data_IF_105902278106
#
_entry.id   IF_105902278106
#
_cell.length_a   1.000
_cell.length_b   1.000
_cell.length_c   1.000
_cell.angle_alpha   90.00
_cell.angle_beta   90.00
_cell.angle_gamma   90.00
#
_symmetry.space_group_name_H-M   'P 1'
#
loop_
_entity.id
_entity.type
_entity.pdbx_description
1 polymer ?
#
# COMPACT_ATOMS: atom_id res chain seq x y z
N UNK A 1 -8.57 -23.47 -10.55
CA UNK A 1 -7.75 -22.70 -9.35
C UNK A 1 -6.42 -23.37 -9.39
N UNK A 2 -5.43 -22.65 -9.68
CA UNK A 2 -4.02 -23.31 -10.16
C UNK A 2 -3.65 -23.25 -8.76
N UNK A 3 -2.53 -24.82 -8.25
CA UNK A 3 -2.52 -25.22 -6.47
C UNK A 3 -1.12 -24.01 -7.06
N UNK A 4 -1.03 -22.53 -6.01
CA UNK A 4 0.19 -22.33 -5.97
C UNK A 4 1.19 -23.59 -5.18
N UNK A 5 2.57 -23.30 -5.47
CA UNK A 5 3.28 -24.19 -4.80
C UNK A 5 3.63 -23.75 -3.74
N UNK A 6 4.01 -24.81 -2.48
CA UNK A 6 4.12 -24.32 -1.34
C UNK A 6 5.34 -22.86 -1.00
N UNK A 7 6.57 -22.78 -1.86
CA UNK A 7 6.95 -21.80 -2.06
C UNK A 7 6.90 -20.27 -2.57
N UNK A 8 5.66 -20.75 -3.35
CA UNK A 8 4.70 -19.18 -3.82
C UNK A 8 4.02 -18.77 -2.52
N UNK A 9 3.31 -19.77 -1.50
CA UNK A 9 2.66 -19.07 -0.64
C UNK A 9 3.11 -18.83 0.52
N UNK A 10 4.73 -19.72 0.76
CA UNK A 10 5.14 -18.96 1.84
C UNK A 10 5.94 -17.23 1.06
N UNK A 11 6.73 -16.94 0.52
CA UNK A 11 6.42 -15.75 -0.52
C UNK A 11 5.52 -14.93 -0.26
N UNK A 12 3.75 -15.13 -0.15
CA UNK A 12 3.12 -14.41 0.00
C UNK A 12 2.98 -14.04 1.19
N UNK A 13 3.01 -14.89 1.71
CA UNK A 13 2.62 -14.86 3.43
C UNK A 13 3.90 -13.87 4.27
N UNK A 14 5.33 -13.85 3.24
CA UNK A 14 6.17 -13.15 4.15
C UNK A 14 6.23 -11.65 3.91
N UNK A 15 4.89 -11.27 2.40
CA UNK A 15 4.90 -10.01 1.61
C UNK A 15 3.99 -9.41 2.58
N UNK A 16 2.52 -10.08 2.58
CA UNK A 16 1.42 -9.79 3.01
C UNK A 16 1.33 -10.39 4.18
N UNK A 17 1.32 -11.09 4.85
CA UNK A 17 1.28 -11.60 6.66
C UNK A 17 0.05 -13.00 6.18
N UNK A 18 0.00 -12.98 7.54
CA UNK A 18 -1.31 -14.27 7.75
C UNK A 18 -2.86 -13.69 8.34
N UNK A 19 -3.07 -12.16 8.61
CA UNK A 19 -3.87 -11.67 8.84
C UNK A 19 -4.08 -10.56 7.68
N UNK A 20 -5.56 -10.52 6.99
CA UNK A 20 -6.03 -9.48 6.05
C UNK A 20 -6.63 -8.33 6.96
N UNK A 21 -6.63 -6.94 6.94
CA UNK A 21 -7.31 -6.26 8.02
C UNK A 21 -8.42 -6.03 8.06
N UNK A 22 -9.18 -6.12 9.04
CA UNK A 22 -10.43 -6.65 8.92
C UNK A 22 -11.36 -5.62 8.27
N UNK A 23 -11.05 -4.26 7.68
CA UNK A 23 -11.51 -2.98 6.86
C UNK A 23 -10.88 -2.75 5.73
N UNK A 24 -11.23 -2.91 4.09
CA UNK A 24 -10.46 -2.00 3.44
C UNK A 24 -10.57 -0.91 3.52
N UNK A 25 -8.96 -0.34 2.57
CA UNK A 25 -8.84 0.89 2.61
C UNK A 25 -9.83 2.07 2.74
N UNK A 26 -11.16 1.94 1.86
CA UNK A 26 -11.70 2.58 1.47
C UNK A 26 -13.26 2.63 2.70
N UNK A 27 -12.79 2.01 3.35
CA UNK A 27 -14.10 1.41 5.09
C UNK A 27 -13.26 2.56 6.05
N UNK A 28 -11.82 2.65 5.73
CA UNK A 28 -11.36 3.07 7.16
C UNK A 28 -11.37 4.66 6.98
N UNK A 29 -11.81 5.28 7.72
CA UNK A 29 -12.26 6.48 8.26
C UNK A 29 -11.07 7.74 7.84
N UNK A 30 -11.14 8.75 7.91
CA UNK A 30 -10.18 9.93 7.73
C UNK A 30 -9.40 10.44 9.47
N UNK A 31 -10.03 9.41 10.20
CA UNK A 31 -9.76 9.76 11.79
C UNK A 31 -8.58 8.24 12.03
N UNK A 32 -7.97 7.65 11.32
CA UNK A 32 -6.71 6.76 11.20
C UNK A 32 -5.70 7.88 10.96
N UNK A 33 -4.55 7.81 11.96
CA UNK A 33 -3.78 8.61 12.11
C UNK A 33 -2.91 8.59 10.66
N UNK A 34 -3.41 9.07 9.86
CA UNK A 34 -1.94 9.07 7.90
C UNK A 34 -0.89 9.32 8.83
N UNK A 35 0.09 8.71 8.09
CA UNK A 35 1.52 8.77 7.90
C UNK A 35 1.65 10.04 7.16
N UNK A 36 1.26 11.15 7.67
CA UNK A 36 1.27 12.03 6.53
C UNK A 36 2.36 12.92 6.42
N UNK A 37 3.62 12.80 6.90
CA UNK A 37 4.57 13.02 6.58
C UNK A 37 5.52 12.27 5.62
N UNK A 38 5.48 10.63 5.77
CA UNK A 38 5.73 9.98 4.74
C UNK A 38 5.14 10.07 3.15
N UNK A 39 3.92 10.10 3.33
CA UNK A 39 2.94 9.86 1.87
C UNK A 39 3.21 11.50 1.18
N UNK A 40 3.74 12.49 1.74
CA UNK A 40 3.97 13.99 1.13
C UNK A 40 5.04 14.08 0.40
N UNK A 41 5.97 13.20 1.68
CA UNK A 41 7.74 13.37 0.91
C UNK A 41 7.50 12.85 -0.17
N UNK A 42 6.78 11.19 -0.65
CA UNK A 42 6.78 10.70 -1.32
C UNK A 42 6.43 10.67 -2.96
N UNK A 43 5.30 11.96 -2.44
CA UNK A 43 4.72 12.77 -3.64
C UNK A 43 5.49 13.70 -4.00
N UNK A 44 6.23 14.25 -3.26
CA UNK A 44 7.15 15.58 -3.97
C UNK A 44 8.18 14.41 -4.72
N UNK A 45 8.60 13.67 -3.92
CA UNK A 45 9.68 12.95 -5.07
C UNK A 45 9.50 12.71 -6.43
N UNK A 46 8.03 12.01 -6.42
CA UNK A 46 7.47 11.45 -7.40
C UNK A 46 7.11 12.34 -8.62
N UNK A 47 6.97 13.66 -8.52
CA UNK A 47 5.66 14.54 -9.37
C UNK A 47 6.84 15.04 -10.75
N UNK A 48 5.78 14.51 -11.63
CA UNK A 48 6.10 14.71 -13.21
C UNK A 48 6.42 15.71 -13.56
N UNK A 49 7.40 16.12 -14.63
CA UNK A 49 8.11 17.06 -15.12
C UNK A 49 7.20 18.63 -15.86
N UNK A 50 5.97 18.00 -15.67
CA UNK A 50 5.11 19.07 -16.50
C UNK A 50 4.23 19.67 -15.18
N UNK A 51 4.52 19.37 -14.02
CA UNK A 51 3.79 19.59 -12.66
C UNK A 51 4.01 20.87 -12.41
N UNK A 52 5.07 21.72 -12.30
CA UNK A 52 4.89 23.43 -12.42
C UNK A 52 4.65 24.41 -13.33
N UNK A 53 4.56 23.47 -14.63
CA UNK A 53 3.68 24.30 -15.79
C UNK A 53 2.36 24.88 -15.89
N UNK A 54 2.43 25.71 -15.51
CA UNK A 54 0.96 26.72 -14.91
C UNK A 54 1.02 27.74 -15.70
#
# INVERSE_FOLDING_TARGET
MAELSEQMRRRIEEIFGDVLPATTRDERGEDEPRRDDEGDEWLRANRPPHHDRD
#
